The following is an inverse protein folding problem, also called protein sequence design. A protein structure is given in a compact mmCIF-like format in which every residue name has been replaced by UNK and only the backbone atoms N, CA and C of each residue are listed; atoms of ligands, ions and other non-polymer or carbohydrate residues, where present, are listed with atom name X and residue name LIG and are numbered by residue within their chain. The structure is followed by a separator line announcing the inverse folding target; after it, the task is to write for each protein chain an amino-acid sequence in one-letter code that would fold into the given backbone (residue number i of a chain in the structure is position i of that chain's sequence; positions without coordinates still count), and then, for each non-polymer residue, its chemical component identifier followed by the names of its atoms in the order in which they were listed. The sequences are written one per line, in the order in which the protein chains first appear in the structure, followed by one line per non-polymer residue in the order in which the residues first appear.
data_IF_441439435042
#
_entry.id   IF_441439435042
#
_cell.length_a   1.000
_cell.length_b   1.000
_cell.length_c   1.000
_cell.angle_alpha   90.00
_cell.angle_beta   90.00
_cell.angle_gamma   90.00
#
_symmetry.space_group_name_H-M   'P 1'
#
loop_
_entity.id
_entity.type
_entity.pdbx_description
1 polymer ?
#
# COMPACT_ATOMS: atom_id res chain seq x y z
N UNK A 1 21.06 -12.20 -26.87
CA UNK A 1 20.59 -11.88 -25.50
C UNK A 1 19.07 -10.93 -25.42
N UNK A 2 18.33 -11.51 -25.15
CA UNK A 2 16.81 -10.60 -24.49
C UNK A 2 17.11 -9.84 -23.19
N UNK A 3 17.16 -8.46 -23.51
CA UNK A 3 17.39 -7.25 -23.04
C UNK A 3 16.42 -7.74 -21.84
N UNK A 4 17.01 -8.06 -20.26
CA UNK A 4 16.40 -8.23 -19.26
C UNK A 4 15.17 -7.05 -18.98
N UNK A 5 13.66 -7.75 -18.62
CA UNK A 5 12.78 -6.74 -19.19
C UNK A 5 13.02 -5.97 -17.22
N UNK A 6 12.95 -4.70 -16.95
CA UNK A 6 12.70 -3.89 -15.81
C UNK A 6 11.04 -3.38 -15.84
N UNK A 7 11.02 -4.08 -14.46
CA UNK A 7 9.50 -3.67 -14.00
C UNK A 7 9.48 -2.49 -12.96
N UNK A 8 10.17 -2.31 -12.35
CA UNK A 8 9.93 -1.00 -10.97
C UNK A 8 11.12 0.32 -11.64
N UNK A 9 10.48 1.43 -11.66
CA UNK A 9 10.89 2.70 -11.71
C UNK A 9 10.60 3.55 -10.56
N UNK A 10 12.07 4.53 -10.36
CA UNK A 10 12.41 5.25 -9.10
C UNK A 10 11.71 6.19 -9.34
N UNK A 11 11.14 7.23 -8.33
CA UNK A 11 11.04 8.62 -8.43
C UNK A 11 11.42 9.33 -7.03
N UNK A 12 12.00 10.36 -7.00
CA UNK A 12 12.03 11.35 -6.08
C UNK A 12 13.50 11.43 -5.63
N UNK A 13 14.14 12.25 -4.72
CA UNK A 13 15.32 12.24 -4.18
C UNK A 13 16.53 12.63 -4.67
N UNK A 14 16.05 13.46 -6.10
CA UNK A 14 16.99 13.71 -6.95
C UNK A 14 17.50 12.68 -7.91
N UNK A 15 16.56 11.36 -8.38
CA UNK A 15 16.59 10.21 -9.01
C UNK A 15 15.02 10.03 -9.42
N UNK A 16 15.01 10.25 -10.48
CA UNK A 16 13.69 9.76 -11.39
C UNK A 16 13.87 9.17 -13.09
N UNK A 17 13.60 7.51 -12.98
CA UNK A 17 13.75 6.09 -14.12
C UNK A 17 12.58 6.74 -15.07
N UNK A 18 11.26 7.31 -14.13
CA UNK A 18 10.35 7.22 -15.30
C UNK A 18 9.48 9.00 -15.78
N UNK A 19 8.84 8.48 -16.93
CA UNK A 19 8.34 10.07 -17.66
C UNK A 19 6.99 10.34 -17.68
N UNK A 20 6.23 11.36 -18.07
CA UNK A 20 4.98 11.56 -18.61
C UNK A 20 4.75 10.95 -19.44
N UNK A 21 5.31 10.41 -20.61
CA UNK A 21 4.95 10.02 -21.59
C UNK A 21 4.68 8.31 -21.56
N UNK A 22 4.93 7.99 -20.19
CA UNK A 22 5.61 6.01 -20.28
C UNK A 22 3.79 5.64 -19.17
N UNK A 23 2.68 6.15 -19.35
CA UNK A 23 1.31 6.48 -18.78
C UNK A 23 1.13 5.05 -19.51
N UNK A 24 1.05 4.22 -20.35
CA UNK A 24 1.18 2.52 -20.54
C UNK A 24 1.97 2.09 -19.97
N UNK A 25 2.78 2.19 -19.79
CA UNK A 25 3.70 0.96 -19.14
C UNK A 25 3.75 1.87 -17.33
N UNK A 26 3.57 3.00 -16.50
CA UNK A 26 3.60 3.38 -15.39
C UNK A 26 1.99 3.82 -14.92
N UNK A 27 1.05 3.96 -15.54
CA UNK A 27 0.03 4.24 -15.35
C UNK A 27 0.11 5.66 -15.32
N UNK A 28 -0.85 6.26 -15.58
CA UNK A 28 -1.35 8.12 -15.05
C UNK A 28 -0.60 8.56 -13.96
N UNK A 29 -0.78 7.70 -12.82
CA UNK A 29 -0.73 8.15 -11.66
C UNK A 29 0.84 7.90 -11.10
N UNK A 30 1.44 6.83 -11.82
CA UNK A 30 3.14 6.35 -11.79
C UNK A 30 3.65 7.92 -12.67
N UNK A 31 3.18 8.08 -14.24
CA UNK A 31 3.57 9.07 -14.71
C UNK A 31 4.00 10.36 -14.61
N UNK A 32 2.68 10.55 -13.75
CA UNK A 32 2.34 12.44 -13.28
C UNK A 32 3.30 11.86 -12.31
N UNK A 33 3.54 11.24 -10.96
CA UNK A 33 4.34 11.30 -9.75
C UNK A 33 5.83 11.48 -10.40
N UNK A 34 6.47 10.67 -11.26
CA UNK A 34 7.42 11.03 -12.14
C UNK A 34 8.01 12.35 -12.72
N UNK A 35 6.97 12.83 -13.74
CA UNK A 35 6.86 14.16 -14.16
C UNK A 35 7.24 15.14 -12.95
N UNK A 36 6.24 15.38 -11.41
CA UNK A 36 6.37 15.81 -10.91
C UNK A 36 7.65 15.78 -10.06
N UNK A 37 8.57 14.86 -10.36
CA UNK A 37 9.59 14.30 -9.10
C UNK A 37 10.99 15.29 -10.13
N UNK A 38 10.59 14.72 -11.70
CA UNK A 38 11.14 15.39 -12.44
C UNK A 38 11.70 16.79 -12.56
N UNK A 39 10.73 17.51 -12.38
CA UNK A 39 10.30 18.97 -12.26
C UNK A 39 10.97 19.52 -11.18
N UNK A 40 11.11 18.71 -9.99
CA UNK A 40 11.72 19.24 -8.57
C UNK A 40 10.63 19.67 -7.68
N UNK A 41 9.32 19.28 -8.09
CA UNK A 41 8.39 19.57 -6.84
C UNK A 41 8.43 18.57 -6.08
N UNK A 42 8.19 19.17 -4.69
CA UNK A 42 8.09 18.29 -3.39
C UNK A 42 7.01 16.89 -3.47
N UNK A 43 7.57 15.97 -4.35
CA UNK A 43 7.15 14.74 -4.32
C UNK A 43 7.63 13.57 -3.42
N UNK A 44 6.81 13.35 -2.05
CA UNK A 44 7.62 11.79 -1.58
C UNK A 44 7.93 11.15 -2.18
N UNK A 45 9.54 10.39 -2.27
CA UNK A 45 9.76 9.39 -3.23
C UNK A 45 9.32 8.29 -2.84
N UNK A 46 9.49 8.28 -4.13
CA UNK A 46 8.69 6.01 -4.31
C UNK A 46 9.31 5.29 -5.76
N UNK A 47 8.57 4.12 -5.67
CA UNK A 47 8.67 3.52 -6.85
C UNK A 47 7.26 3.15 -7.56
N UNK A 48 7.57 2.84 -8.89
CA UNK A 48 5.83 2.86 -9.49
C UNK A 48 6.78 1.18 -10.24
N UNK A 49 5.72 0.01 -10.22
CA UNK A 49 5.60 -1.10 -10.34
C UNK A 49 5.13 -1.40 -11.65
N UNK A 50 5.80 -1.48 -13.06
CA UNK A 50 4.82 -1.49 -14.18
C UNK A 50 3.79 -2.15 -14.46
N UNK A 51 2.76 -2.04 -15.24
CA UNK A 51 1.83 -2.40 -15.80
C UNK A 51 1.86 -3.61 -16.57
N UNK A 52 2.82 -3.81 -16.93
CA UNK A 52 3.53 -4.78 -17.67
C UNK A 52 4.19 -6.12 -16.82
N UNK A 53 4.28 -5.53 -15.51
CA UNK A 53 4.46 -6.71 -14.25
C UNK A 53 2.95 -7.02 -14.10
N UNK A 54 1.82 -6.64 -13.83
CA UNK A 54 0.55 -7.45 -13.52
C UNK A 54 0.30 -7.64 -14.93
N UNK A 55 0.23 -7.48 -16.21
CA UNK A 55 0.12 -8.56 -17.14
C UNK A 55 0.98 -10.34 -17.06
N UNK A 56 2.23 -10.26 -16.68
CA UNK A 56 3.14 -11.15 -16.29
C UNK A 56 2.52 -11.83 -15.15
N UNK A 57 2.17 -11.04 -14.26
CA UNK A 57 1.31 -11.72 -12.91
C UNK A 57 0.35 -12.60 -13.44
N UNK A 58 -0.82 -12.12 -14.45
CA UNK A 58 -1.76 -13.12 -14.78
C UNK A 58 -1.20 -14.07 -15.53
N UNK A 59 -0.64 -14.19 -16.63
CA UNK A 59 0.05 -15.06 -17.61
C UNK A 59 0.35 -16.08 -16.81
N UNK A 60 1.33 -15.49 -16.02
CA UNK A 60 2.32 -16.41 -14.56
C UNK A 60 1.30 -17.21 -13.72
N UNK A 61 -0.50 -17.40 -13.68
CA UNK A 61 -1.28 -17.74 -12.75
C UNK A 61 -1.25 -17.41 -11.69
N UNK A 62 -0.50 -15.66 -11.58
CA UNK A 62 -1.01 -15.05 -10.37
C UNK A 62 0.29 -14.99 -9.78
N UNK A 63 1.35 -15.17 -10.38
CA UNK A 63 2.92 -15.53 -9.77
C UNK A 63 3.18 -14.47 -10.21
N UNK A 64 4.43 -13.58 -9.07
CA UNK A 64 5.71 -12.43 -9.79
C UNK A 64 6.35 -12.70 -10.78
N UNK A 65 6.61 -12.16 -12.08
CA UNK A 65 7.77 -12.33 -12.84
C UNK A 65 9.34 -12.17 -12.05
N UNK A 66 10.44 -13.04 -13.01
CA UNK A 66 11.50 -13.39 -12.54
C UNK A 66 11.85 -12.18 -12.51
N UNK A 67 12.74 -11.65 -11.42
CA UNK A 67 13.51 -11.00 -11.23
C UNK A 67 12.67 -9.48 -10.39
N UNK A 68 11.28 -9.19 -10.32
CA UNK A 68 10.28 -8.39 -9.97
C UNK A 68 10.61 -8.60 -8.66
N UNK A 69 10.51 -9.07 -7.73
CA UNK A 69 11.49 -9.39 -6.33
C UNK A 69 12.61 -8.35 -5.89
N UNK A 70 13.22 -9.00 -6.78
CA UNK A 70 14.56 -8.64 -6.68
C UNK A 70 14.54 -7.40 -6.85
N UNK A 71 14.01 -6.36 -7.97
CA UNK A 71 13.75 -5.15 -8.61
C UNK A 71 13.23 -4.20 -7.25
N UNK A 72 11.78 -4.96 -6.65
CA UNK A 72 11.21 -4.23 -5.28
C UNK A 72 11.95 -4.09 -4.36
N UNK A 73 12.89 -5.07 -3.71
CA UNK A 73 14.18 -5.27 -2.96
C UNK A 73 14.83 -4.34 -3.22
N UNK A 74 15.36 -4.11 -4.50
CA UNK A 74 16.48 -2.82 -4.76
C UNK A 74 16.08 -1.63 -4.31
N UNK A 75 14.93 -1.40 -4.66
CA UNK A 75 14.02 -0.04 -4.88
C UNK A 75 13.59 0.54 -3.09
N UNK A 76 13.57 -0.63 -2.88
CA UNK A 76 13.21 -0.34 -1.25
C UNK A 76 14.68 0.12 -0.41
N UNK A 77 15.34 -0.45 -0.87
CA UNK A 77 16.72 -0.05 -0.05
C UNK A 77 17.34 1.32 -0.52
N UNK A 78 17.07 1.90 -1.63
CA UNK A 78 17.14 2.68 -2.28
C UNK A 78 16.57 3.97 -1.84
N UNK A 79 14.92 3.52 -1.23
CA UNK A 79 13.90 4.63 -0.50
C UNK A 79 14.63 4.52 1.11
N UNK A 80 15.22 3.17 1.57
CA UNK A 80 15.18 3.42 2.66
C UNK A 80 16.67 4.67 2.53
N UNK A 81 17.50 4.65 1.82
CA UNK A 81 18.76 5.45 1.64
C UNK A 81 18.38 6.80 1.90
N UNK A 82 17.38 7.21 0.88
CA UNK A 82 17.17 8.63 0.78
C UNK A 82 16.30 9.37 1.60
N UNK A 83 15.56 8.08 2.31
CA UNK A 83 14.95 9.27 3.35
C UNK A 83 15.41 8.77 4.65
N UNK A 84 16.59 8.18 4.62
CA UNK A 84 17.44 7.99 5.90
C UNK A 84 16.59 7.32 7.23
N UNK A 85 15.82 6.46 6.82
CA UNK A 85 14.77 5.39 7.12
C UNK A 85 14.81 3.86 7.23
N UNK A 86 14.10 2.84 7.96
CA UNK A 86 14.31 1.93 7.96
C UNK A 86 12.69 1.03 8.12
N UNK A 87 12.57 0.33 6.21
CA UNK A 87 11.22 -0.69 6.79
C UNK A 87 11.32 -1.68 7.08
N UNK A 88 10.56 -1.61 8.27
CA UNK A 88 9.60 -2.78 8.75
C UNK A 88 10.45 -3.04 10.31
N UNK A 89 11.45 -2.11 10.78
CA UNK A 89 12.95 -1.98 12.06
C UNK A 89 13.30 -0.37 11.82
N UNK A 90 13.89 -0.59 13.53
CA UNK A 90 14.65 0.17 13.63
C UNK A 90 14.22 1.62 14.28
N UNK A 91 14.57 2.19 14.98
CA UNK A 91 14.45 3.40 15.48
C UNK A 91 13.80 4.74 14.45
N UNK A 92 13.91 4.80 13.07
CA UNK A 92 13.34 5.78 12.40
C UNK A 92 12.41 5.14 10.94
N UNK A 93 11.42 4.30 11.13
CA UNK A 93 10.76 3.26 10.64
C UNK A 93 10.46 4.16 9.47
N UNK A 94 10.52 4.28 8.07
CA UNK A 94 9.98 4.10 6.82
C UNK A 94 8.20 3.41 6.90
N UNK A 95 7.23 3.73 6.55
CA UNK A 95 6.47 3.78 6.20
C UNK A 95 5.96 3.88 4.86
N UNK A 96 5.19 3.30 4.13
CA UNK A 96 4.83 3.27 2.68
C UNK A 96 3.27 3.19 2.81
N UNK A 97 2.74 4.15 1.40
CA UNK A 97 1.54 3.86 0.66
C UNK A 97 1.55 3.07 -0.22
N UNK A 98 0.44 2.38 -0.87
CA UNK A 98 0.01 1.39 -1.90
C UNK A 98 -0.59 1.48 -2.69
N UNK A 99 -0.71 1.79 -3.51
CA UNK A 99 -1.29 2.66 -5.02
C UNK A 99 -1.62 1.99 -6.27
N UNK A 100 -2.86 1.78 -6.50
CA UNK A 100 -3.16 1.53 -7.89
C UNK A 100 -2.74 2.45 -8.80
N UNK A 101 -2.85 2.34 -9.51
CA UNK A 101 -2.74 3.26 -11.48
C UNK A 101 -2.93 2.65 -12.74
N UNK A 102 -3.41 2.87 -12.94
CA UNK A 102 -3.68 2.14 -14.15
C UNK A 102 -3.49 3.52 -15.95
N UNK A 103 -3.41 2.95 -17.05
CA UNK A 103 -3.33 4.22 -17.89
C UNK A 103 -4.23 5.04 -18.08
N UNK A 104 -5.67 4.28 -17.99
CA UNK A 104 -6.79 5.54 -17.94
C UNK A 104 -7.03 5.26 -16.51
N UNK A 105 -7.98 6.64 -16.09
CA UNK A 105 -8.24 6.99 -14.28
C UNK A 105 -9.72 5.84 -14.39
N UNK A 106 -9.98 5.17 -13.25
CA UNK A 106 -10.75 4.89 -12.87
C UNK A 106 -11.31 4.75 -11.39
N UNK A 107 -12.39 5.72 -10.96
CA UNK A 107 -12.24 6.54 -9.58
C UNK A 107 -12.98 5.06 -9.00
N UNK A 108 -12.83 5.33 -8.23
CA UNK A 108 -13.42 4.13 -7.00
C UNK A 108 -12.97 2.41 -7.48
N UNK A 109 -12.03 2.22 -7.97
CA UNK A 109 -12.17 0.65 -8.81
C UNK A 109 -11.29 0.38 -7.80
N UNK A 110 -10.15 0.46 -6.94
CA UNK A 110 -8.84 0.16 -6.58
C UNK A 110 -8.40 0.70 -5.75
N UNK A 111 -8.50 -0.04 -4.32
CA UNK A 111 -8.30 0.81 -2.84
C UNK A 111 -6.57 0.94 -2.32
N UNK A 112 -6.22 1.88 -1.57
CA UNK A 112 -5.43 2.39 -1.34
C UNK A 112 -5.06 1.87 0.40
N UNK A 113 -3.88 1.03 0.30
CA UNK A 113 -3.24 1.09 1.70
C UNK A 113 -2.23 1.74 2.55
N UNK A 114 -2.59 2.74 3.24
CA UNK A 114 -1.58 3.51 3.70
C UNK A 114 -0.88 3.06 4.80
N UNK A 115 0.30 3.22 5.47
CA UNK A 115 0.79 3.23 6.90
C UNK A 115 1.19 1.96 6.74
N UNK A 116 1.45 1.16 5.82
CA UNK A 116 2.53 -0.34 5.39
C UNK A 116 3.91 -0.01 5.90
N UNK A 117 4.24 -1.22 6.86
CA UNK A 117 5.37 -1.19 7.76
C UNK A 117 5.32 -1.25 9.12
N UNK A 118 3.81 -0.68 9.78
CA UNK A 118 3.84 -0.46 11.05
C UNK A 118 3.62 -2.38 11.72
N UNK A 119 4.42 -2.28 12.64
CA UNK A 119 4.24 -3.58 12.85
C UNK A 119 4.58 -3.55 14.95
N UNK A 120 4.27 -4.37 15.56
CA UNK A 120 4.55 -4.08 17.55
C UNK A 120 5.70 -3.63 17.58
N UNK A 121 6.83 -3.90 17.05
CA UNK A 121 8.11 -3.16 16.69
C UNK A 121 8.27 -1.44 16.60
N UNK A 122 7.61 -1.46 15.30
CA UNK A 122 7.89 0.03 14.59
C UNK A 122 6.94 1.40 15.03
N UNK A 123 5.80 0.61 15.36
CA UNK A 123 4.86 1.03 16.16
C UNK A 123 5.32 2.06 17.74
N UNK A 124 6.45 1.24 18.19
CA UNK A 124 6.94 1.57 19.35
C UNK A 124 7.94 2.23 19.04
N UNK A 125 8.81 2.55 18.30
CA UNK A 125 9.79 3.55 17.42
C UNK A 125 9.16 4.65 16.64
N UNK A 126 7.68 4.54 16.46
CA UNK A 126 7.22 5.40 15.90
C UNK A 126 6.58 6.51 16.96
N UNK A 127 6.18 5.69 18.17
CA UNK A 127 5.69 6.55 18.76
C UNK A 127 6.45 7.18 20.24
N UNK A 128 7.80 6.61 20.08
CA UNK A 128 8.67 7.61 20.94
C UNK A 128 9.33 8.15 20.28
N UNK A 129 9.30 8.24 18.17
CA UNK A 129 9.87 9.76 17.36
C UNK A 129 9.01 10.73 17.15
N UNK A 130 8.09 10.62 17.65
CA UNK A 130 6.82 11.16 17.32
C UNK A 130 6.18 12.27 18.45
N UNK A 131 6.31 11.46 20.26
CA UNK A 131 5.96 11.74 21.29
C UNK A 131 4.81 11.72 21.03
N UNK A 132 3.80 11.25 20.28
CA UNK A 132 2.20 11.29 19.97
C UNK A 132 1.78 9.37 20.12
N UNK A 133 2.01 9.04 21.01
CA UNK A 133 1.29 7.65 21.16
C UNK A 133 0.03 7.29 20.13
N UNK A 134 -1.12 8.18 20.63
CA UNK A 134 -2.48 8.16 20.36
C UNK A 134 -1.97 7.94 18.83
N UNK A 135 -1.91 8.79 17.79
CA UNK A 135 -1.39 8.74 16.20
C UNK A 135 -0.34 7.71 16.03
N UNK A 136 0.31 6.75 16.34
CA UNK A 136 0.74 6.18 16.23
C UNK A 136 -0.49 4.59 16.53
N UNK A 137 -1.03 4.78 17.53
CA UNK A 137 -2.06 3.67 17.74
C UNK A 137 -3.41 3.68 16.74
N UNK A 138 -3.92 5.02 16.25
CA UNK A 138 -4.91 5.33 14.82
C UNK A 138 -4.31 5.23 13.90
N UNK A 139 -2.80 5.23 13.63
CA UNK A 139 -2.68 4.98 12.31
C UNK A 139 -2.06 3.27 12.25
N UNK A 140 -1.99 2.27 12.97
CA UNK A 140 -1.92 1.27 13.24
C UNK A 140 -3.00 0.67 13.40
N UNK A 141 -4.30 1.18 14.17
CA UNK A 141 -5.67 0.34 13.77
C UNK A 141 -6.01 0.97 12.44
N UNK A 142 -5.95 1.57 11.44
CA UNK A 142 -6.56 1.84 10.29
C UNK A 142 -5.37 1.16 9.52
N UNK A 143 -4.63 0.82 9.71
CA UNK A 143 -3.48 -0.35 8.93
C UNK A 143 -4.10 -1.57 8.71
N UNK A 144 -3.98 -2.13 10.11
CA UNK A 144 -5.02 -3.59 10.40
C UNK A 144 -6.57 -3.73 9.69
N UNK A 145 -7.33 -2.47 9.56
CA UNK A 145 -8.86 -2.45 8.39
C UNK A 145 -8.63 -2.43 7.32
N UNK A 146 -7.96 -1.42 7.04
CA UNK A 146 -7.38 -1.46 5.44
C UNK A 146 -6.50 -2.68 4.97
N UNK A 147 -5.44 -3.08 5.37
CA UNK A 147 -4.93 -4.16 4.91
C UNK A 147 -6.06 -5.63 5.28
N UNK A 148 -6.41 -5.56 6.04
CA UNK A 148 -7.83 -7.09 6.23
C UNK A 148 -8.85 -6.86 5.28
N UNK A 149 -9.48 -5.88 5.07
CA UNK A 149 -10.18 -5.35 3.86
C UNK A 149 -10.00 -5.30 2.54
N UNK A 150 -8.91 -4.24 2.28
CA UNK A 150 -8.16 -4.48 0.09
C UNK A 150 -7.83 -5.94 0.20
N UNK A 151 -6.40 -6.04 1.79
CA UNK A 151 -5.26 -7.27 0.56
C UNK A 151 -6.06 -8.24 1.36
N UNK A 152 -6.73 -9.02 2.53
CA UNK A 152 -7.17 -9.97 3.04
C UNK A 152 -8.58 -10.75 2.82
N UNK A 153 -9.22 -9.47 2.12
CA UNK A 153 -10.66 -9.88 1.69
C UNK A 153 -11.43 -9.85 2.92
N UNK A 154 -11.23 -9.22 3.97
CA UNK A 154 -11.58 -9.31 5.75
C UNK A 154 -12.96 -8.59 5.84
N UNK A 155 -14.00 -8.47 5.24
CA UNK A 155 -15.25 -7.57 5.13
C UNK A 155 -15.44 -6.30 6.30
N UNK A 156 -15.09 -5.14 6.01
CA UNK A 156 -14.94 -3.64 6.32
C UNK A 156 -15.98 -3.74 7.42
N UNK A 157 -17.46 -4.47 7.81
CA UNK A 157 -18.10 -4.49 8.48
C UNK A 157 -17.80 -5.09 9.80
N UNK A 158 -16.78 -6.05 9.83
CA UNK A 158 -16.59 -6.92 11.26
C UNK A 158 -15.16 -5.61 11.66
N UNK A 159 -14.86 -5.05 11.37
CA UNK A 159 -14.45 -4.04 11.97
C UNK A 159 -14.82 -3.02 12.05
N UNK A 160 -15.68 -2.50 11.81
CA UNK A 160 -16.69 -1.29 12.57
C UNK A 160 -17.36 -1.81 13.43
N UNK A 161 -18.02 -2.76 13.13
CA UNK A 161 -18.52 -3.70 14.46
C UNK A 161 -17.38 -3.76 16.03
N UNK A 162 -16.28 -3.90 15.45
CA UNK A 162 -15.07 -4.11 16.37
C UNK A 162 -14.97 -2.75 17.14
N UNK A 163 -14.79 -1.36 16.44
CA UNK A 163 -14.70 -0.11 16.85
C UNK A 163 -15.72 -0.02 17.86
N UNK A 164 -16.79 0.22 17.07
CA UNK A 164 -18.23 0.25 17.60
C UNK A 164 -18.22 0.00 19.07
N UNK A 165 -18.28 -1.53 19.37
CA UNK A 165 -18.28 -2.16 20.04
C UNK A 165 -17.07 -1.57 21.37
N UNK A 166 -16.33 -1.13 21.24
CA UNK A 166 -15.06 -0.58 21.87
C UNK A 166 -14.99 0.62 22.33
N UNK A 167 -15.81 1.70 21.23
CA UNK A 167 -16.64 3.35 21.66
C UNK A 167 -17.32 3.40 22.47
N UNK A 168 -18.57 2.54 22.34
CA UNK A 168 -19.31 1.99 23.48
C UNK A 168 -19.37 1.59 24.92
N UNK A 169 -18.06 0.24 25.25
CA UNK A 169 -17.57 0.22 26.57
C UNK A 169 -17.11 1.73 27.13
N UNK A 170 -15.92 2.42 26.05
CA UNK A 170 -15.44 3.64 26.78
C UNK A 170 -16.45 4.84 26.59
N UNK A 171 -18.19 4.70 26.54
CA UNK A 171 -18.74 6.15 26.34
C UNK A 171 -18.17 7.09 25.41
N UNK A 172 -17.10 6.61 24.31
CA UNK A 172 -16.68 7.97 23.54
C UNK A 172 -18.20 7.52 22.02
N UNK A 173 -18.12 8.65 21.71
CA UNK A 173 -19.31 9.11 20.46
C UNK A 173 -18.78 9.18 19.32
N UNK A 174 -17.35 9.77 19.23
CA UNK A 174 -16.50 9.52 18.10
C UNK A 174 -15.55 8.84 18.07
N UNK A 175 -14.77 8.28 17.04
CA UNK A 175 -13.24 7.88 17.25
C UNK A 175 -12.48 8.67 17.77
N UNK A 176 -12.61 10.04 17.66
CA UNK A 176 -11.72 11.36 18.02
C UNK A 176 -11.82 10.87 19.78
N UNK A 177 -12.52 10.62 20.42
CA UNK A 177 -12.69 10.56 21.48
C UNK A 177 -12.07 9.25 22.19
N UNK A 178 -11.63 8.46 21.16
CA UNK A 178 -10.71 7.22 22.30
C UNK A 178 -9.28 8.14 22.33
N UNK A 179 -9.04 7.56 23.78
CA UNK A 179 -7.77 8.06 24.01
C UNK A 179 -6.29 6.36 23.65
N UNK A 180 -5.45 6.46 24.10
CA UNK A 180 -4.77 5.71 23.71
C UNK A 180 -5.23 3.96 24.36
N UNK A 181 -5.42 3.75 25.48
CA UNK A 181 -5.79 2.63 25.83
C UNK A 181 -6.96 2.34 24.76
N UNK A 182 -8.33 2.98 24.58
CA UNK A 182 -9.20 2.98 23.60
C UNK A 182 -8.80 2.47 22.61
N UNK A 183 -7.77 3.11 21.47
CA UNK A 183 -7.00 2.70 20.24
C UNK A 183 -6.10 1.56 20.84
N UNK A 184 -5.53 0.96 21.73
CA UNK A 184 -5.06 0.04 22.48
C UNK A 184 -6.16 -1.65 22.09
N UNK A 185 -7.07 -0.87 22.74
CA UNK A 185 -8.61 -1.90 22.98
C UNK A 185 -9.10 -2.55 21.61
N UNK A 186 -9.30 -1.10 20.79
CA UNK A 186 -9.62 -1.84 19.11
C UNK A 186 -8.55 -2.23 18.56
N UNK A 187 -7.48 -2.30 18.57
CA UNK A 187 -6.07 -3.02 17.56
C UNK A 187 -6.29 -4.67 18.17
N UNK A 188 -6.65 -4.82 20.06
CA UNK A 188 -6.79 -6.44 20.43
C UNK A 188 -7.80 -6.75 19.94
N UNK A 189 -9.18 -5.73 19.95
CA UNK A 189 -10.57 -6.22 18.81
C UNK A 189 -10.72 -6.62 17.41
N UNK A 190 -9.33 -5.76 16.74
CA UNK A 190 -9.64 -6.20 15.26
C UNK A 190 -8.12 -7.47 15.41
N UNK A 191 -7.53 -7.85 16.16
CA UNK A 191 -6.52 -9.09 15.83
C UNK A 191 -7.87 -10.36 16.03
N UNK A 192 -9.03 -10.19 16.94
CA UNK A 192 -9.95 -11.28 16.96
C UNK A 192 -10.95 -11.32 15.81
N UNK A 193 -11.05 -10.28 14.89
CA UNK A 193 -11.79 -10.37 13.59
C UNK A 193 -10.72 -10.67 12.63
N UNK A 194 -9.75 -10.95 12.59
CA UNK A 194 -8.69 -11.68 11.75
C UNK A 194 -8.81 -13.10 12.16
N UNK A 195 -8.92 -13.22 13.61
CA UNK A 195 -8.30 -14.51 13.56
C UNK A 195 -9.90 -15.31 13.74
N UNK A 196 -11.26 -14.49 13.45
CA UNK A 196 -12.71 -15.08 12.86
C UNK A 196 -12.27 -15.81 11.83
N UNK A 197 -11.72 -14.56 10.67
CA UNK A 197 -11.62 -14.85 9.52
C UNK A 197 -10.52 -16.12 9.38
N UNK A 198 -10.20 -16.33 10.09
CA UNK A 198 -8.69 -17.92 10.12
C UNK A 198 -7.36 -17.14 9.06
N UNK A 199 -7.24 -16.06 9.39
CA UNK A 199 -6.12 -14.93 8.99
C UNK A 199 -5.27 -14.30 10.53
N UNK A 200 -4.30 -14.08 10.24
CA UNK A 200 -3.29 -13.26 10.91
C UNK A 200 -3.03 -12.03 10.33
N UNK A 201 -2.96 -10.67 11.20
CA UNK A 201 -2.39 -9.51 10.39
C UNK A 201 -0.76 -9.69 10.36
N UNK A 202 -0.08 -9.79 9.34
CA UNK A 202 1.29 -9.80 9.00
C UNK A 202 1.97 -9.05 9.56
N UNK A 203 3.22 -9.06 10.56
CA UNK A 203 3.98 -8.20 11.41
C UNK A 203 5.21 -8.45 10.36
N UNK A 204 5.80 -8.47 9.60
CA UNK A 204 6.30 -8.55 8.86
C UNK A 204 6.17 -7.96 7.58
N UNK A 205 7.23 -6.59 7.39
CA UNK A 205 6.66 -5.46 6.63
C UNK A 205 7.41 -5.96 5.48
N UNK A 206 8.02 -6.66 4.84
CA UNK A 206 8.13 -7.12 3.03
C UNK A 206 7.24 -8.50 3.35
N UNK A 207 6.11 -8.82 4.20
CA UNK A 207 5.55 -9.40 3.51
C UNK A 207 4.56 -8.64 3.42
N UNK A 208 3.38 -7.65 4.48
CA UNK A 208 2.65 -6.84 4.42
C UNK A 208 2.76 -6.68 2.59
N UNK A 209 4.24 -5.73 2.19
CA UNK A 209 4.13 -4.98 1.05
C UNK A 209 3.76 -6.07 0.18
N UNK A 210 4.20 -6.82 0.03
CA UNK A 210 4.16 -8.21 -1.36
C UNK A 210 2.93 -8.38 -1.50
N UNK A 211 1.90 -8.83 -0.20
CA UNK A 211 0.11 -8.44 -0.42
C UNK A 211 -0.07 -7.75 -0.60
N UNK A 212 0.35 -6.64 -0.51
CA UNK A 212 -0.31 -5.68 -1.14
C UNK A 212 -0.45 -5.52 -2.57
N UNK A 213 0.97 -5.47 -2.98
CA UNK A 213 1.54 -5.58 -4.15
C UNK A 213 0.15 -6.56 -5.23
N UNK A 214 0.11 -7.63 -4.42
CA UNK A 214 -0.75 -9.03 -4.94
C UNK A 214 -1.90 -8.51 -4.91
N UNK A 215 -2.69 -7.71 -3.96
CA UNK A 215 -3.72 -7.15 -3.98
C UNK A 215 -4.60 -6.08 -5.18
N UNK A 216 -3.00 -5.29 -5.25
CA UNK A 216 -3.49 -4.14 -6.76
C UNK A 216 -3.42 -5.20 -7.99
N UNK A 217 -2.18 -6.09 -7.98
CA UNK A 217 -2.49 -6.85 -8.84
C UNK A 217 -3.99 -7.60 -9.27
N UNK A 218 -3.95 -8.24 -8.12
CA UNK A 218 -5.82 -8.96 -7.95
C UNK A 218 -6.99 -8.03 -8.20
N UNK A 219 -6.73 -6.92 -7.76
CA UNK A 219 -8.09 -5.79 -8.12
C UNK A 219 -8.36 -5.80 -9.68
N UNK A 220 -7.52 -5.63 -10.51
CA UNK A 220 -7.44 -5.08 -12.07
C UNK A 220 -8.45 -5.98 -12.54
N UNK A 221 -8.72 -7.34 -12.36
CA UNK A 221 -9.79 -8.29 -12.43
C UNK A 221 -10.85 -8.45 -11.45
N UNK A 222 -11.05 -7.83 -11.01
CA UNK A 222 -12.54 -7.75 -9.56
C UNK A 222 -13.43 -7.71 -11.26
N UNK A 223 -14.74 -7.92 -10.31
CA UNK A 223 -16.08 -7.97 -11.19
C UNK A 223 -16.40 -6.19 -11.70
N UNK A 224 -15.95 -5.69 -10.44
CA UNK A 224 -16.19 -4.23 -10.88
C UNK A 224 -15.15 -3.67 -11.85
N UNK A 225 -14.33 -4.06 -11.87
CA UNK A 225 -13.55 -3.32 -12.62
C UNK A 225 -13.44 -3.79 -14.04
N UNK A 226 -13.70 -5.23 -14.40
CA UNK A 226 -14.08 -5.70 -15.59
C UNK A 226 -15.27 -4.90 -16.25
N UNK A 227 -16.49 -4.48 -15.38
CA UNK A 227 -17.41 -3.93 -15.60
C UNK A 227 -17.55 -2.40 -15.89
N UNK A 228 -16.84 -1.87 -15.13
CA UNK A 228 -16.43 -0.86 -15.48
C UNK A 228 -15.63 -0.46 -17.12
N UNK A 229 -14.19 -1.56 -17.21
CA UNK A 229 -14.06 -1.40 -18.47
C UNK A 229 -15.03 -1.36 -19.81
N UNK A 230 -15.60 -2.35 -19.32
CA UNK A 230 -16.92 -2.85 -20.17
C UNK A 230 -17.94 -1.53 -20.81
N UNK A 231 -17.65 -0.64 -19.32
CA UNK A 231 -19.04 0.03 -19.69
C UNK A 231 -18.61 1.77 -20.32
N UNK A 232 -17.33 1.67 -20.49
CA UNK A 232 -16.64 2.73 -20.79
C UNK A 232 -15.71 2.28 -21.96
N UNK A 233 -15.93 1.35 -22.35
CA UNK A 233 -15.33 0.59 -23.79
C UNK A 233 -13.67 0.80 -23.53
N UNK A 234 -13.20 0.89 -22.09
CA UNK A 234 -11.59 0.68 -21.99
C UNK A 234 -11.40 -0.43 -22.46
N UNK A 235 -10.41 -0.72 -23.56
CA UNK A 235 -9.56 -2.05 -24.31
C UNK A 235 -8.29 -1.36 -24.36
N UNK A 236 -7.27 -2.73 -24.73
CA UNK A 236 -6.11 -2.76 -24.82
C UNK A 236 -5.35 -2.42 -23.71
N UNK A 237 -5.47 -2.25 -22.17
CA UNK A 237 -5.05 -2.26 -21.19
C UNK A 237 -3.97 -3.36 -20.61
N UNK A 238 -2.99 -3.39 -20.70
CA UNK A 238 -1.92 -4.65 -20.22
C UNK A 238 -2.25 -4.71 -18.58
N UNK A 239 -2.71 -3.79 -17.66
CA UNK A 239 -2.81 -4.18 -16.39
C UNK A 239 -2.87 -2.96 -15.53
N UNK A 240 -2.98 -2.63 -14.35
CA UNK A 240 -2.47 -1.85 -13.51
C UNK A 240 -0.77 -1.68 -12.95
N UNK A 241 -0.66 -0.76 -12.97
CA UNK A 241 0.64 0.00 -12.12
C UNK A 241 0.20 -0.34 -10.21
N UNK A 242 1.48 0.02 -9.99
CA UNK A 242 1.47 0.08 -8.41
C UNK A 242 2.50 0.52 -8.04
N UNK A 243 2.01 1.74 -7.17
CA UNK A 243 2.63 3.01 -6.63
C UNK A 243 3.17 2.81 -5.35
N UNK A 244 4.30 2.42 -5.00
CA UNK A 244 4.95 2.58 -3.63
C UNK A 244 5.68 3.65 -3.17
N UNK A 245 4.85 4.46 -2.29
CA UNK A 245 5.54 6.05 -2.02
C UNK A 245 5.51 6.11 -0.63
N UNK A 246 6.48 6.69 0.18
CA UNK A 246 6.97 6.66 1.57
C UNK A 246 5.38 7.86 1.98
N UNK A 247 5.50 7.12 3.05
CA UNK A 247 3.97 8.42 4.08
C UNK A 247 4.91 9.51 4.50
N UNK A 248 4.09 10.33 4.34
CA UNK A 248 4.72 11.62 5.26
C UNK A 248 3.73 11.94 6.54
#
# INVERSE_FOLDING_TARGET
MAKRKKYVYFFGGGRTEGRADMKQLLGGKGANLAEMASLGLPVPPGFTITTEACEQFYRQGKRWPVGLRAEVDRNLALLEKVTGKTFGYGSRPLLVSVRSGAAVSMPGMMDTVLNLGLNDETLRALAALTGNERFVWDAYRRLMQMFGDVVLGIEHEHFERALTAVKRRRRAKLDTDLDVDGLKAVCAAYKQVYKRAHKRFPQDARQQLAAAIDAVFGSWNNPRAIKYRQLNDIRGLLGTAVNVQTMV
#
